data_IF_539387950148
#
_entry.id   IF_539387950148
#
_cell.length_a   1.000
_cell.length_b   1.000
_cell.length_c   1.000
_cell.angle_alpha   90.00
_cell.angle_beta   90.00
_cell.angle_gamma   90.00
#
_symmetry.space_group_name_H-M   'P 1'
#
loop_
_entity.id
_entity.type
_entity.pdbx_description
1 polymer ?
#
# COMPACT_ATOMS: atom_id res chain seq x y z
N UNK A 1 10.52 -4.02 -11.80
CA UNK A 1 9.32 -5.15 -11.49
C UNK A 1 8.75 -4.55 -10.42
N UNK A 2 7.30 -4.73 -11.06
CA UNK A 2 6.07 -3.36 -10.74
C UNK A 2 6.38 -2.13 -11.07
N UNK A 3 5.31 -1.11 -10.84
CA UNK A 3 5.23 0.19 -11.21
C UNK A 3 6.41 1.15 -11.04
N UNK A 4 7.26 1.36 -11.64
CA UNK A 4 8.08 2.49 -12.16
C UNK A 4 8.00 2.71 -13.70
N UNK A 5 7.86 3.95 -14.22
CA UNK A 5 7.26 4.57 -15.45
C UNK A 5 6.58 5.96 -15.18
N UNK A 6 6.27 6.40 -16.20
CA UNK A 6 4.97 7.72 -15.99
C UNK A 6 4.13 7.16 -15.26
N UNK A 7 3.38 7.67 -14.34
CA UNK A 7 2.09 7.30 -13.71
C UNK A 7 0.69 7.61 -14.59
N UNK A 8 0.36 7.12 -14.53
CA UNK A 8 -1.12 7.10 -15.16
C UNK A 8 -2.40 6.47 -14.34
N UNK A 9 -3.28 7.64 -14.26
CA UNK A 9 -4.54 7.40 -13.77
C UNK A 9 -5.40 6.55 -14.40
N UNK A 10 -6.67 5.46 -13.34
CA UNK A 10 -6.77 4.58 -14.16
C UNK A 10 -8.16 5.59 -15.09
N UNK A 11 -8.12 6.59 -15.22
CA UNK A 11 -8.82 6.95 -16.20
C UNK A 11 -8.17 7.10 -17.55
N UNK A 12 -6.55 8.27 -17.40
CA UNK A 12 -5.76 7.87 -18.95
C UNK A 12 -5.67 6.76 -19.24
N UNK A 13 -6.02 5.81 -18.79
CA UNK A 13 -5.76 3.99 -19.28
C UNK A 13 -6.68 4.22 -19.40
N UNK A 14 -8.07 4.20 -19.06
CA UNK A 14 -9.53 3.28 -19.40
C UNK A 14 -9.39 4.21 -20.94
N UNK A 15 -9.23 5.83 -20.93
CA UNK A 15 -9.38 6.49 -22.36
C UNK A 15 -8.29 6.05 -23.41
N UNK A 16 -7.26 5.77 -23.37
CA UNK A 16 -6.16 5.02 -24.17
C UNK A 16 -6.79 3.77 -24.53
N UNK A 17 -8.19 2.61 -24.11
CA UNK A 17 -8.72 1.61 -24.59
C UNK A 17 -7.85 0.35 -23.66
N UNK A 18 -7.29 0.78 -22.45
CA UNK A 18 -7.10 -0.72 -22.01
C UNK A 18 -7.83 -1.51 -21.30
N UNK A 19 -7.80 -2.36 -21.10
CA UNK A 19 -8.47 -3.98 -20.76
C UNK A 19 -8.50 -4.10 -19.55
N UNK A 20 -6.84 -3.62 -18.72
CA UNK A 20 -6.55 -4.33 -17.44
C UNK A 20 -5.55 -3.36 -17.19
N UNK A 21 -5.41 -3.32 -15.77
CA UNK A 21 -4.30 -2.93 -15.42
C UNK A 21 -3.82 -3.33 -14.47
N UNK A 22 -2.58 -3.69 -14.23
CA UNK A 22 -1.53 -4.67 -12.93
C UNK A 22 -0.44 -3.94 -12.31
N UNK A 23 -0.52 -3.99 -11.02
CA UNK A 23 0.53 -3.09 -10.04
C UNK A 23 2.08 -4.08 -10.46
N UNK A 24 1.64 -5.43 -10.49
CA UNK A 24 3.01 -6.19 -10.32
C UNK A 24 3.24 -6.57 -8.91
N UNK A 25 4.84 -6.53 -8.56
CA UNK A 25 4.51 -6.37 -7.39
C UNK A 25 5.18 -5.31 -6.86
N UNK A 26 4.08 -4.30 -6.93
CA UNK A 26 4.13 -2.56 -6.35
C UNK A 26 3.89 -2.58 -5.27
N UNK A 27 2.59 -3.06 -4.60
CA UNK A 27 1.84 -2.66 -3.38
C UNK A 27 2.56 -3.70 -2.30
N UNK A 28 3.41 -4.64 -2.73
CA UNK A 28 3.94 -5.57 -1.54
C UNK A 28 5.12 -5.00 -1.55
N UNK A 29 6.07 -4.75 -2.37
CA UNK A 29 7.15 -3.77 -1.72
C UNK A 29 6.91 -2.38 -1.18
N UNK A 30 5.85 -1.76 -1.12
CA UNK A 30 5.34 -0.70 -0.33
C UNK A 30 5.22 -0.74 0.59
N UNK A 31 4.49 -1.78 1.10
CA UNK A 31 4.01 -2.33 2.46
C UNK A 31 5.70 -2.85 2.98
N UNK A 32 6.42 -4.02 2.06
CA UNK A 32 7.94 -3.74 3.02
C UNK A 32 8.73 -2.73 2.97
N UNK A 33 8.63 -1.83 1.97
CA UNK A 33 9.09 -0.40 2.52
C UNK A 33 8.83 0.25 3.49
N UNK A 34 7.33 0.59 4.29
CA UNK A 34 6.72 1.25 5.25
C UNK A 34 7.44 -0.01 6.50
N UNK A 35 7.52 -1.27 6.08
CA UNK A 35 8.16 -2.04 7.40
C UNK A 35 9.56 -1.49 7.80
N UNK A 36 10.43 -1.54 6.74
CA UNK A 36 11.46 -1.17 6.78
C UNK A 36 12.08 -0.08 7.29
N UNK A 37 11.34 0.82 6.84
CA UNK A 37 11.56 2.44 7.66
C UNK A 37 10.86 1.98 8.67
N UNK A 38 10.16 1.42 9.52
CA UNK A 38 9.85 0.94 11.07
C UNK A 38 10.80 0.32 11.90
N UNK A 39 11.79 -0.19 10.86
CA UNK A 39 12.54 -1.40 11.66
C UNK A 39 13.74 -0.64 11.50
N UNK A 40 13.84 0.39 11.31
CA UNK A 40 15.51 1.57 11.06
C UNK A 40 14.87 2.68 11.85
N UNK A 41 13.58 3.00 12.50
CA UNK A 41 13.04 3.95 13.25
C UNK A 41 13.89 3.48 14.77
N UNK A 42 13.06 1.85 15.02
CA UNK A 42 13.69 1.11 16.16
C UNK A 42 14.91 1.13 16.13
N UNK A 43 15.66 0.57 15.23
CA UNK A 43 16.75 0.13 15.54
C UNK A 43 17.86 1.53 15.85
N UNK A 44 17.55 2.72 14.76
CA UNK A 44 18.33 3.94 14.98
C UNK A 44 18.32 4.57 16.06
N UNK A 45 16.49 5.09 16.47
CA UNK A 45 16.39 5.83 17.19
C UNK A 45 15.71 5.44 18.87
N UNK A 46 15.47 3.98 18.90
CA UNK A 46 14.31 3.64 19.65
C UNK A 46 13.23 3.75 20.07
N UNK A 47 12.69 4.43 19.03
CA UNK A 47 11.27 4.81 19.06
C UNK A 47 10.05 3.84 17.91
N UNK A 48 9.01 3.91 18.48
CA UNK A 48 7.68 3.64 17.83
C UNK A 48 7.07 4.57 17.14
N UNK A 49 7.55 5.47 16.96
CA UNK A 49 6.40 6.83 16.09
C UNK A 49 5.61 6.32 14.74
N UNK A 50 6.22 5.20 14.25
CA UNK A 50 5.41 4.84 13.00
C UNK A 50 4.30 4.29 12.99
N UNK A 51 4.15 3.56 14.37
CA UNK A 51 2.76 2.70 14.97
C UNK A 51 1.31 3.80 14.42
N UNK A 52 1.70 5.41 15.10
CA UNK A 52 0.60 6.43 14.71
C UNK A 52 0.12 6.22 12.97
N UNK A 53 0.62 6.00 12.75
CA UNK A 53 0.41 5.25 10.53
C UNK A 53 0.30 4.06 10.76
N UNK A 54 0.02 3.26 11.49
CA UNK A 54 -0.52 2.12 11.44
C UNK A 54 -2.10 2.38 10.91
N UNK A 55 -3.10 1.28 10.18
CA UNK A 55 -4.11 1.34 10.20
C UNK A 55 -4.86 1.07 11.58
N UNK A 56 -5.73 1.51 11.56
CA UNK A 56 -6.15 0.97 13.49
C UNK A 56 -6.66 -0.28 13.74
N UNK A 57 -7.40 -1.47 14.39
CA UNK A 57 -7.66 -2.47 14.58
C UNK A 57 -9.32 -2.90 13.96
N UNK A 58 -9.83 -1.23 14.48
CA UNK A 58 -11.43 -1.55 13.76
C UNK A 58 -11.47 -1.14 12.48
N UNK A 59 -10.53 -0.19 11.83
CA UNK A 59 -10.66 -0.12 10.54
C UNK A 59 -9.72 -1.68 9.71
N UNK A 60 -9.16 -2.35 9.95
CA UNK A 60 -9.11 -3.60 9.50
C UNK A 60 -10.04 -4.46 9.77
N UNK A 61 -10.89 -4.71 10.72
CA UNK A 61 -11.94 -5.59 10.99
C UNK A 61 -13.00 -5.20 10.37
N UNK A 62 -13.13 -4.03 10.09
CA UNK A 62 -14.45 -3.39 9.42
C UNK A 62 -13.93 -3.57 7.58
N UNK A 63 -12.50 -3.73 7.61
CA UNK A 63 -12.17 -4.11 6.35
C UNK A 63 -12.13 -5.16 5.70
N UNK A 64 -11.94 -6.28 6.85
CA UNK A 64 -12.49 -7.83 6.71
C UNK A 64 -13.89 -8.22 6.98
N UNK A 65 -14.85 -7.32 7.45
CA UNK A 65 -15.94 -7.69 7.29
C UNK A 65 -16.68 -7.98 6.13
N UNK A 66 -17.12 -9.55 6.06
CA UNK A 66 -17.60 -9.67 4.93
C UNK A 66 -19.42 -9.29 4.96
N UNK A 67 -20.03 -8.24 4.17
CA UNK A 67 -21.26 -8.10 4.30
C UNK A 67 -21.36 -8.92 3.37
N UNK A 68 -22.13 -10.06 3.78
CA UNK A 68 -23.26 -10.76 3.13
C UNK A 68 -24.77 -9.98 2.28
N UNK A 69 -24.42 -9.34 1.52
CA UNK A 69 -25.89 -9.02 0.84
C UNK A 69 -26.68 -10.18 0.22
#
# INVERSE_FOLDING_TARGET
MGLPGNVYSVEDLSQAGVRRISVGASMARFAYGAFVEAAREISRDGTFSYAKHAISFSELEDFFRITTQ
#
